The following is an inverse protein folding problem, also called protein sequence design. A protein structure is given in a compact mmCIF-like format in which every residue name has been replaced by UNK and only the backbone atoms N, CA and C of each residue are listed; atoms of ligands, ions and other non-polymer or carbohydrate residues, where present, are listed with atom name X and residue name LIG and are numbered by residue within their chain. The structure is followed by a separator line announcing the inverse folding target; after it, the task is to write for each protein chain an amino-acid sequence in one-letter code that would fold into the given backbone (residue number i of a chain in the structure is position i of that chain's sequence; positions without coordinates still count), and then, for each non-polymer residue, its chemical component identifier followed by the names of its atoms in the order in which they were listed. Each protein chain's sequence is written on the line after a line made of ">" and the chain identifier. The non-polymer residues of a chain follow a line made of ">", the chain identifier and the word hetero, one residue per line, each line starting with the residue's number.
data_IF_075156299855
#
_entry.id   IF_075156299855
#
_cell.length_a   1.000
_cell.length_b   1.000
_cell.length_c   1.000
_cell.angle_alpha   90.00
_cell.angle_beta   90.00
_cell.angle_gamma   90.00
#
_symmetry.space_group_name_H-M   'P 1'
#
loop_
_entity.id
_entity.type
_entity.pdbx_description
1 polymer ?
#
# COMPACT_ATOMS: atom_id res chain seq x y z
N UNK A 1 -29.81 5.47 6.42
CA UNK A 1 -28.89 4.76 7.31
C UNK A 1 -27.77 5.32 7.34
N UNK A 2 -27.24 5.27 8.39
CA UNK A 2 -26.22 5.62 9.25
C UNK A 2 -24.73 5.34 8.30
N UNK A 3 -23.72 6.16 8.12
CA UNK A 3 -22.63 6.00 7.51
C UNK A 3 -21.97 4.89 8.31
N UNK A 4 -21.46 3.67 7.54
CA UNK A 4 -20.75 2.34 8.07
C UNK A 4 -19.04 3.32 7.84
N UNK A 5 -18.94 3.91 7.39
CA UNK A 5 -17.45 4.67 7.33
C UNK A 5 -16.67 5.47 8.45
N UNK A 6 -15.27 4.63 8.22
CA UNK A 6 -14.49 5.57 9.67
C UNK A 6 -13.52 6.21 9.42
N UNK A 7 -13.33 7.42 10.27
CA UNK A 7 -12.17 8.22 9.91
C UNK A 7 -10.82 7.22 10.46
N UNK A 8 -9.80 7.64 9.73
CA UNK A 8 -8.37 7.25 10.16
C UNK A 8 -7.86 8.58 9.63
N UNK A 9 -6.55 8.97 10.42
CA UNK A 9 -5.80 10.23 10.19
C UNK A 9 -4.54 9.36 9.00
N UNK A 10 -4.35 10.86 8.12
CA UNK A 10 -3.68 10.62 7.15
C UNK A 10 -2.64 11.71 7.69
N UNK A 11 -1.21 11.05 7.76
CA UNK A 11 -0.12 12.11 7.31
C UNK A 11 1.05 12.06 6.06
N UNK A 12 0.96 13.08 5.64
CA UNK A 12 1.32 13.54 4.11
C UNK A 12 2.85 13.62 4.63
N UNK A 13 4.04 12.66 4.05
CA UNK A 13 5.19 12.48 4.30
C UNK A 13 6.17 13.25 3.09
N UNK A 14 5.70 12.80 2.29
CA UNK A 14 6.30 13.31 0.88
C UNK A 14 5.15 14.27 -0.09
N UNK A 15 5.98 15.82 0.00
CA UNK A 15 4.55 16.74 -0.63
C UNK A 15 4.22 15.76 -1.45
N UNK A 16 4.59 15.04 -3.01
CA UNK A 16 4.10 14.98 -4.13
C UNK A 16 3.13 13.81 -3.94
N UNK A 17 2.81 13.74 -3.26
CA UNK A 17 1.64 12.79 -2.40
C UNK A 17 0.45 13.95 -2.24
N UNK A 18 -0.77 13.46 -3.22
CA UNK A 18 -1.91 14.79 -3.02
C UNK A 18 -1.49 15.91 -4.02
N UNK A 19 -0.83 16.20 -4.61
CA UNK A 19 -0.28 16.96 -6.12
C UNK A 19 0.15 16.16 -7.36
N UNK A 20 1.68 15.75 -7.23
CA UNK A 20 2.00 14.80 -8.65
C UNK A 20 1.48 13.33 -8.61
N UNK A 21 1.04 12.68 -7.85
CA UNK A 21 0.81 11.82 -7.19
C UNK A 21 -0.92 11.90 -6.64
N UNK A 22 -1.49 11.03 -6.59
CA UNK A 22 -3.10 11.15 -6.18
C UNK A 22 -2.64 10.42 -4.75
N UNK A 23 -4.04 11.34 -3.80
CA UNK A 23 -3.68 10.37 -2.46
C UNK A 23 -4.78 9.53 -2.39
N UNK A 24 -4.36 8.10 -1.55
CA UNK A 24 -5.09 7.35 -1.48
C UNK A 24 -6.46 7.30 -1.50
N UNK A 25 -7.29 6.53 -2.42
CA UNK A 25 -8.77 6.80 -2.97
C UNK A 25 -9.06 5.28 -3.22
N UNK A 26 -10.14 4.84 -3.17
CA UNK A 26 -11.12 3.74 -3.75
C UNK A 26 -11.72 4.25 -4.95
N UNK A 27 -11.07 2.91 -5.86
CA UNK A 27 -11.20 3.37 -7.61
C UNK A 27 -12.94 2.70 -7.96
N UNK A 28 -13.11 2.74 -7.37
CA UNK A 28 -15.06 2.14 -7.88
C UNK A 28 -15.35 2.66 -6.35
N UNK A 29 -16.92 2.92 -5.84
CA UNK A 29 -17.40 2.67 -4.64
C UNK A 29 -17.54 1.32 -3.96
N UNK A 30 -17.29 0.41 -5.07
CA UNK A 30 -17.26 -1.10 -4.49
C UNK A 30 -15.90 -1.57 -3.79
N UNK A 31 -15.20 -0.66 -4.25
CA UNK A 31 -13.55 -1.46 -3.43
C UNK A 31 -13.46 -1.54 -2.96
N UNK A 32 -12.87 -2.95 -2.06
CA UNK A 32 -12.33 -3.02 -1.03
C UNK A 32 -10.89 -2.24 -0.55
N UNK A 33 -10.30 -2.29 -1.18
CA UNK A 33 -8.83 -1.39 -1.08
C UNK A 33 -8.73 -0.33 -1.65
N UNK A 34 -8.13 0.86 -0.94
CA UNK A 34 -7.23 2.13 -1.23
C UNK A 34 -6.03 1.77 -1.81
N UNK A 35 -5.59 2.08 -3.26
CA UNK A 35 -4.10 2.39 -4.38
C UNK A 35 -3.32 2.85 -3.38
N UNK A 36 -1.87 2.31 -2.76
CA UNK A 36 -0.85 2.47 -2.49
C UNK A 36 0.13 2.91 -3.50
N UNK A 37 0.98 3.85 -3.82
CA UNK A 37 2.10 4.14 -4.39
C UNK A 37 3.40 4.42 -4.45
N UNK A 38 3.96 3.85 -5.37
CA UNK A 38 5.53 4.19 -5.13
C UNK A 38 6.20 5.29 -4.85
N UNK A 39 6.44 5.66 -3.66
CA UNK A 39 7.01 7.24 -4.06
C UNK A 39 8.57 7.31 -3.99
N UNK A 40 8.61 7.06 -5.72
CA UNK A 40 10.10 6.93 -5.59
C UNK A 40 10.74 8.32 -6.46
N UNK A 41 12.02 8.62 -6.80
CA UNK A 41 12.41 9.92 -7.32
C UNK A 41 12.49 9.67 -8.74
N UNK A 42 13.15 8.37 -9.13
CA UNK A 42 13.51 7.53 -10.40
C UNK A 42 13.02 6.06 -10.42
N UNK A 43 12.71 5.66 -11.67
CA UNK A 43 12.14 4.67 -12.19
C UNK A 43 13.18 3.33 -11.37
N UNK A 44 12.45 2.68 -10.82
CA UNK A 44 13.37 1.78 -9.96
C UNK A 44 12.98 0.27 -10.87
N UNK A 45 14.22 -0.29 -11.45
CA UNK A 45 14.39 -1.68 -11.98
C UNK A 45 14.17 -2.78 -10.97
N UNK A 46 13.25 -3.54 -10.53
CA UNK A 46 13.46 -5.00 -9.56
C UNK A 46 13.51 -5.92 -10.43
N UNK A 47 14.88 -6.81 -10.23
CA UNK A 47 15.46 -8.01 -11.10
C UNK A 47 14.60 -8.96 -10.47
N UNK A 48 14.32 -10.16 -11.10
CA UNK A 48 13.45 -11.55 -11.04
C UNK A 48 14.47 -12.40 -9.94
N UNK A 49 13.67 -12.33 -8.59
CA UNK A 49 14.00 -12.91 -7.32
C UNK A 49 14.29 -11.62 -6.79
N UNK A 50 14.57 -10.31 -7.00
CA UNK A 50 14.71 -9.33 -5.78
C UNK A 50 13.76 -8.59 -4.89
N UNK A 51 13.90 -8.52 -3.61
CA UNK A 51 13.08 -7.42 -2.95
C UNK A 51 13.43 -6.27 -2.31
N UNK A 52 12.46 -5.13 -2.41
CA UNK A 52 13.32 -3.81 -2.19
C UNK A 52 11.70 -3.29 -1.41
N UNK A 53 12.10 -2.28 -0.54
CA UNK A 53 11.37 -1.75 0.24
C UNK A 53 11.08 -0.54 -0.34
N UNK A 54 9.74 0.13 -0.92
CA UNK A 54 9.14 0.91 -1.45
C UNK A 54 8.22 1.97 -0.31
N UNK A 55 9.30 3.54 -0.52
CA UNK A 55 7.60 4.13 0.48
C UNK A 55 6.71 4.87 0.07
N UNK A 56 5.50 5.24 0.40
CA UNK A 56 4.51 5.02 -0.21
C UNK A 56 4.33 7.24 0.02
N UNK A 57 4.63 7.25 0.60
CA UNK A 57 5.20 8.55 1.44
C UNK A 57 4.03 9.12 2.46
N UNK A 58 3.52 8.29 3.16
CA UNK A 58 2.48 8.55 4.43
C UNK A 58 2.63 7.44 5.05
N UNK A 59 1.89 8.76 6.11
CA UNK A 59 1.33 7.39 7.54
C UNK A 59 0.05 7.43 7.95
N UNK A 60 -0.40 6.04 8.83
CA UNK A 60 -1.66 6.44 8.82
C UNK A 60 -1.93 6.51 10.25
N UNK A 61 -2.53 7.10 11.05
CA UNK A 61 -2.94 6.38 12.49
C UNK A 61 -4.35 5.63 12.81
N UNK A 62 -4.24 4.68 12.44
CA UNK A 62 -5.82 4.16 13.07
C UNK A 62 -6.25 4.01 14.23
N UNK A 63 -5.68 3.98 15.51
CA UNK A 63 -6.11 4.74 16.80
C UNK A 63 -6.90 3.66 17.45
N UNK A 64 -7.35 2.92 16.62
CA UNK A 64 -8.60 1.93 17.43
C UNK A 64 -8.27 0.18 17.44
N UNK A 65 -7.97 -0.60 18.78
CA UNK A 65 -7.71 -1.44 18.40
C UNK A 65 -8.78 -2.58 18.02
N UNK A 66 -10.15 -2.55 18.03
CA UNK A 66 -10.87 -2.94 16.82
C UNK A 66 -10.49 -3.20 15.60
N UNK A 67 -9.76 -2.17 14.95
CA UNK A 67 -9.45 -2.28 13.12
C UNK A 67 -7.90 -2.35 13.33
N UNK A 68 -7.18 -3.07 11.97
CA UNK A 68 -6.34 -2.51 11.86
C UNK A 68 -5.89 -2.75 10.24
N UNK A 69 -5.07 -1.96 9.85
CA UNK A 69 -4.74 -2.82 7.89
C UNK A 69 -4.04 -3.31 7.65
N UNK A 70 -4.58 -3.82 6.19
CA UNK A 70 -3.78 -4.76 5.47
C UNK A 70 -3.00 -4.39 4.08
N UNK A 71 -1.51 -4.23 3.64
CA UNK A 71 -1.03 -4.21 2.76
C UNK A 71 -1.30 -5.62 2.32
N UNK A 72 -1.91 -5.62 0.87
CA UNK A 72 -1.74 -6.84 -0.26
C UNK A 72 -1.25 -6.34 -1.30
N UNK A 73 -0.74 -7.25 -2.56
CA UNK A 73 -0.90 -7.39 -3.75
C UNK A 73 -1.84 -6.67 -4.67
N UNK A 74 -2.09 -6.31 -5.73
CA UNK A 74 -3.02 -5.79 -6.55
C UNK A 74 -2.66 -7.19 -7.93
N UNK A 75 -3.73 -7.86 -7.80
CA UNK A 75 -4.17 -8.70 -8.50
C UNK A 75 -3.45 -8.78 -10.23
N UNK A 76 -3.29 -7.94 -10.92
CA UNK A 76 -2.99 -7.58 -12.11
C UNK A 76 -1.20 -7.16 -12.04
N UNK A 77 -0.98 -6.97 -11.17
CA UNK A 77 0.55 -7.13 -11.27
C UNK A 77 1.34 -8.28 -10.54
N UNK A 78 0.54 -8.87 -9.75
CA UNK A 78 1.14 -9.97 -9.40
C UNK A 78 0.95 -11.35 -10.45
N UNK A 79 -0.78 -11.22 -11.05
CA UNK A 79 -0.72 -12.40 -11.60
C UNK A 79 0.75 -11.75 -13.30
N UNK A 80 0.69 -11.17 -13.46
CA UNK A 80 1.00 -11.00 -14.99
C UNK A 80 2.60 -11.20 -14.47
N UNK A 81 2.80 -10.02 -13.86
CA UNK A 81 4.57 -9.52 -13.81
C UNK A 81 4.59 -10.25 -12.27
N UNK A 82 4.42 -11.08 -11.59
CA UNK A 82 5.25 -11.59 -10.51
C UNK A 82 5.05 -10.61 -9.19
N UNK A 83 4.52 -9.09 -9.56
CA UNK A 83 4.78 -8.27 -8.32
C UNK A 83 4.21 -8.46 -6.86
N UNK A 84 4.23 -8.60 -5.89
CA UNK A 84 3.94 -9.31 -5.23
C UNK A 84 4.63 -8.96 -3.56
N UNK A 85 4.02 -9.11 -2.48
CA UNK A 85 4.48 -8.79 -1.28
C UNK A 85 6.05 -9.54 -0.65
N UNK A 86 6.98 -9.10 -0.18
CA UNK A 86 8.18 -9.95 0.18
C UNK A 86 7.76 -10.85 1.44
N UNK A 87 6.92 -10.04 2.49
CA UNK A 87 6.15 -10.34 3.80
C UNK A 87 4.60 -11.25 2.97
N UNK A 88 4.32 -11.34 2.32
CA UNK A 88 2.91 -11.96 1.65
C UNK A 88 2.05 -11.13 2.05
N UNK A 89 1.89 -10.43 3.17
CA UNK A 89 0.87 -9.33 3.72
C UNK A 89 1.34 -8.46 5.11
N UNK A 90 1.50 -7.34 4.66
CA UNK A 90 1.68 -6.33 4.96
C UNK A 90 0.21 -6.23 6.51
N UNK A 91 1.05 -6.47 7.73
CA UNK A 91 -0.18 -6.08 8.78
C UNK A 91 0.45 -4.64 9.44
N UNK A 92 -0.52 -3.62 9.40
CA UNK A 92 -0.19 -2.25 10.14
C UNK A 92 -1.41 -2.21 11.25
N UNK A 93 -0.61 -2.42 12.68
CA UNK A 93 -1.50 -2.72 13.45
C UNK A 93 -2.41 -0.85 14.01
N UNK A 94 -3.07 -0.88 15.02
CA UNK A 94 -3.49 0.35 15.17
C UNK A 94 -3.17 2.01 15.98
N UNK A 95 -1.88 0.96 16.00
CA UNK A 95 -1.04 2.23 16.80
C UNK A 95 0.42 2.37 15.64
N UNK A 96 0.65 2.06 14.87
CA UNK A 96 1.91 2.18 14.18
C UNK A 96 1.37 3.74 13.73
N UNK A 97 2.61 4.54 13.78
CA UNK A 97 2.32 5.86 13.06
C UNK A 97 3.46 5.70 12.39
N UNK A 98 4.22 5.10 12.00
CA UNK A 98 5.39 5.38 10.87
C UNK A 98 5.16 5.17 8.98
N UNK A 99 6.28 5.61 9.13
CA UNK A 99 5.78 5.48 7.33
C UNK A 99 5.85 4.28 6.82
N UNK A 100 4.17 4.18 5.84
CA UNK A 100 4.11 2.93 5.55
C UNK A 100 5.47 2.65 4.21
N UNK A 101 5.83 1.20 4.74
CA UNK A 101 6.50 0.85 3.20
C UNK A 101 6.42 -0.36 2.73
N UNK A 102 6.11 -0.40 1.22
CA UNK A 102 6.12 -1.81 0.73
C UNK A 102 6.80 -2.85 0.08
N UNK A 103 6.77 -3.52 1.05
CA UNK A 103 7.81 -4.99 0.78
C UNK A 103 8.11 -5.17 -0.95
N UNK A 104 8.49 -4.84 -1.83
CA UNK A 104 8.01 -5.32 -3.51
C UNK A 104 9.00 -6.22 -3.60
N UNK A 105 8.51 -7.94 -3.87
CA UNK A 105 9.08 -8.81 -4.30
C UNK A 105 8.67 -8.89 -6.05
N UNK A 106 9.47 -9.09 -6.75
CA UNK A 106 9.37 -9.36 -7.92
C UNK A 106 9.71 -11.02 -8.07
N UNK A 107 9.02 -11.96 -8.06
CA UNK A 107 8.85 -13.30 -8.17
C UNK A 107 8.46 -13.76 -9.62
N UNK A 108 8.66 -12.94 -10.56
CA UNK A 108 8.78 -12.86 -12.05
C UNK A 108 9.60 -13.59 -12.66
N UNK A 109 9.87 -13.53 -14.01
CA UNK A 109 10.64 -14.35 -14.63
C UNK A 109 11.44 -12.70 -15.25
N UNK A 110 10.65 -11.66 -15.48
CA UNK A 110 11.36 -10.40 -16.04
C UNK A 110 11.56 -9.05 -15.21
N UNK A 111 12.86 -8.52 -15.77
CA UNK A 111 12.70 -7.37 -14.82
C UNK A 111 11.62 -6.24 -14.72
N UNK A 112 11.17 -5.55 -14.04
CA UNK A 112 10.04 -4.98 -14.03
C UNK A 112 10.38 -3.14 -13.34
N UNK A 113 10.04 -2.77 -14.20
CA UNK A 113 10.38 -1.02 -14.28
C UNK A 113 9.09 -0.41 -13.11
N UNK A 114 9.45 -0.17 -11.87
CA UNK A 114 8.62 0.49 -11.00
C UNK A 114 8.61 2.13 -11.44
N UNK A 115 8.10 2.93 -11.78
CA UNK A 115 7.54 4.17 -11.75
C UNK A 115 7.18 5.09 -10.92
N UNK A 116 7.73 6.46 -10.88
CA UNK A 116 7.41 7.40 -9.63
C UNK A 116 5.84 7.18 -9.89
N UNK A 117 5.29 7.67 -8.41
CA UNK A 117 3.67 7.43 -8.81
C UNK A 117 2.83 6.08 -9.23
N UNK A 118 3.48 5.50 -9.46
CA UNK A 118 2.92 3.57 -9.85
C UNK A 118 2.20 2.89 -8.92
N UNK A 119 1.14 2.44 -8.92
CA UNK A 119 0.30 1.78 -8.32
C UNK A 119 0.64 0.60 -7.93
N UNK A 120 1.35 0.08 -6.72
CA UNK A 120 1.96 -1.00 -6.85
C UNK A 120 1.43 -2.23 -5.44
N UNK A 121 0.19 -1.06 -4.66
CA UNK A 121 -0.23 -2.46 -3.59
C UNK A 121 -1.39 -1.21 -3.06
N UNK A 122 -2.59 -2.44 -2.71
CA UNK A 122 -3.25 -2.09 -1.94
C UNK A 122 -3.71 -1.92 -0.58
N UNK A 123 -4.66 -1.15 0.23
CA UNK A 123 -4.74 -1.25 1.38
C UNK A 123 -5.99 -1.44 2.52
N UNK A 124 -6.01 -2.48 3.05
CA UNK A 124 -8.14 -2.66 3.27
C UNK A 124 -8.00 -2.32 4.48
N UNK A 125 -8.82 -2.21 5.31
CA UNK A 125 -8.92 -1.71 6.73
C UNK A 125 -10.20 -3.25 7.27
N UNK A 126 -10.06 -3.85 8.40
CA UNK A 126 -10.17 -4.99 8.55
C UNK A 126 -10.76 -5.04 10.12
N UNK A 127 -12.01 -5.56 10.27
CA UNK A 127 -12.15 -5.59 12.33
C UNK A 127 -11.03 -6.68 12.53
N UNK A 128 -10.15 -6.38 14.12
CA UNK A 128 -9.92 -7.39 14.70
C UNK A 128 -10.44 -7.55 15.54
N UNK A 129 -10.21 -9.12 16.38
CA UNK A 129 -10.64 -9.34 17.89
C UNK A 129 -9.25 -9.47 18.42
N UNK A 130 -9.26 -8.90 19.40
CA UNK A 130 -8.22 -9.29 20.69
C UNK A 130 -8.38 -10.09 21.60
N UNK A 131 -7.84 -11.18 21.84
CA UNK A 131 -8.31 -12.24 22.99
C UNK A 131 -7.07 -12.36 24.77
#
# INVERSE_FOLDING_TARGET
>A
MASLMKKVQLRILDPRLGRDFPLPDYATAGSAGVDLRACVDETLTILPGQTVLVPTGMAIHVANPGLAAVILPRSGLGHKHGIVLGNLVGLIDSDYQGQLMVSCWNRGRDAFELEPGARLAQMVFVPVVQV
#
